data_IF_831117371053
#
_entry.id   IF_831117371053
#
_cell.length_a   1.000
_cell.length_b   1.000
_cell.length_c   1.000
_cell.angle_alpha   90.00
_cell.angle_beta   90.00
_cell.angle_gamma   90.00
#
_symmetry.space_group_name_H-M   'P 1'
#
loop_
_entity.id
_entity.type
_entity.pdbx_description
1 polymer ?
#
# COMPACT_ATOMS: atom_id res chain seq x y z
N UNK A 1 -2.42 10.64 -16.88
CA UNK A 1 -2.63 10.35 -14.86
C UNK A 1 -1.92 9.99 -13.78
N UNK A 2 -1.72 8.97 -14.17
CA UNK A 2 -0.80 8.03 -12.97
C UNK A 2 0.88 8.74 -13.18
N UNK A 3 1.10 9.05 -14.63
CA UNK A 3 2.63 9.59 -14.64
C UNK A 3 2.31 10.73 -13.89
N UNK A 4 1.92 11.46 -13.95
CA UNK A 4 1.37 13.12 -13.89
C UNK A 4 1.25 13.11 -12.25
N UNK A 5 0.80 11.72 -12.10
CA UNK A 5 0.59 12.29 -10.62
C UNK A 5 1.95 11.24 -9.94
N UNK A 6 2.74 10.36 -10.80
CA UNK A 6 4.00 10.32 -10.01
C UNK A 6 4.61 11.50 -9.82
N UNK A 7 5.10 12.99 -10.50
CA UNK A 7 5.82 13.58 -10.56
C UNK A 7 5.42 14.60 -9.27
N UNK A 8 4.05 14.31 -8.32
CA UNK A 8 4.01 14.75 -7.01
C UNK A 8 3.66 14.06 -5.95
N UNK A 9 4.82 14.08 -5.10
CA UNK A 9 5.16 13.44 -4.01
C UNK A 9 4.38 13.60 -2.89
N UNK A 10 4.01 12.28 -2.92
CA UNK A 10 2.84 12.02 -1.72
C UNK A 10 1.39 11.57 -2.49
N UNK A 11 1.48 11.82 -3.81
CA UNK A 11 0.79 12.02 -4.87
C UNK A 11 0.27 10.39 -5.15
N UNK A 12 -1.63 10.41 -4.77
CA UNK A 12 -2.28 9.46 -5.74
C UNK A 12 -3.41 9.27 -5.82
N UNK A 13 -4.02 8.50 -6.73
CA UNK A 13 -5.40 8.45 -7.25
C UNK A 13 -6.36 6.88 -6.66
N UNK A 14 -7.65 7.65 -6.78
CA UNK A 14 -8.65 6.36 -6.47
C UNK A 14 -9.04 5.64 -7.44
N UNK A 15 -9.38 4.29 -7.60
CA UNK A 15 -10.12 4.31 -8.61
C UNK A 15 -11.45 4.95 -9.08
N UNK A 16 -12.26 5.40 -8.70
CA UNK A 16 -12.68 6.66 -9.15
C UNK A 16 -12.66 7.51 -9.83
N UNK A 17 -11.16 8.06 -9.46
CA UNK A 17 -10.56 9.17 -10.20
C UNK A 17 -9.97 8.84 -11.42
N UNK A 18 -10.01 7.50 -11.00
CA UNK A 18 -8.77 7.08 -12.46
C UNK A 18 -10.05 6.55 -13.51
N UNK A 19 -10.63 6.15 -13.17
CA UNK A 19 -12.02 5.52 -14.21
C UNK A 19 -12.88 6.82 -14.60
N UNK A 20 -13.07 7.50 -14.03
CA UNK A 20 -13.38 8.64 -14.14
C UNK A 20 -12.65 9.20 -15.33
N UNK A 21 -11.41 9.78 -15.33
CA UNK A 21 -10.69 10.28 -16.31
C UNK A 21 -10.12 9.09 -17.62
N UNK A 22 -10.49 7.53 -17.54
CA UNK A 22 -10.56 7.22 -19.05
C UNK A 22 -11.17 7.19 -19.54
N UNK A 23 -12.79 7.34 -18.90
CA UNK A 23 -14.37 7.56 -19.68
C UNK A 23 -13.99 8.93 -19.66
N UNK A 24 -13.36 9.55 -19.23
CA UNK A 24 -13.08 10.94 -20.52
C UNK A 24 -12.49 10.90 -21.42
N UNK A 25 -10.94 10.69 -20.91
CA UNK A 25 -10.31 10.41 -22.35
C UNK A 25 -10.84 9.47 -23.54
N UNK A 26 -11.66 8.44 -23.39
CA UNK A 26 -12.12 7.92 -24.36
C UNK A 26 -13.22 7.88 -24.72
N UNK A 27 -14.37 8.67 -23.91
CA UNK A 27 -15.78 9.04 -24.69
C UNK A 27 -16.52 8.14 -24.29
N UNK A 28 -15.94 7.00 -23.88
CA UNK A 28 -17.01 5.48 -23.16
C UNK A 28 -17.58 5.61 -22.04
N UNK A 29 -18.70 5.90 -22.04
CA UNK A 29 -19.43 5.65 -20.88
C UNK A 29 -19.89 4.29 -20.70
N UNK A 30 -19.63 3.96 -19.10
CA UNK A 30 -20.28 2.32 -18.74
C UNK A 30 -20.91 2.97 -17.43
N UNK A 31 -21.83 2.31 -17.49
CA UNK A 31 -22.85 1.84 -15.93
C UNK A 31 -22.46 0.89 -15.41
N UNK A 32 -21.63 0.11 -15.48
CA UNK A 32 -20.99 -0.94 -14.67
C UNK A 32 -20.12 -0.44 -13.81
N UNK A 33 -19.91 -1.05 -12.81
CA UNK A 33 -18.97 -1.04 -11.23
C UNK A 33 -17.93 -0.83 -12.12
N UNK A 34 -17.35 0.22 -11.12
CA UNK A 34 -15.43 0.35 -11.84
C UNK A 34 -14.50 -0.70 -11.17
N UNK A 35 -15.35 -1.41 -10.51
CA UNK A 35 -14.54 -2.76 -9.90
C UNK A 35 -14.45 -3.65 -10.97
N UNK A 36 -15.57 -3.73 -12.00
CA UNK A 36 -15.17 -4.75 -12.91
C UNK A 36 -14.61 -4.77 -14.07
N UNK A 37 -13.84 -3.49 -14.34
CA UNK A 37 -12.87 -3.36 -15.60
C UNK A 37 -11.79 -2.70 -15.18
N UNK A 38 -11.60 -2.11 -14.14
CA UNK A 38 -10.24 -1.12 -13.54
C UNK A 38 -9.20 -1.99 -13.55
N UNK A 39 -9.51 -3.09 -13.28
CA UNK A 39 -8.29 -5.05 -13.05
C UNK A 39 -7.52 -4.30 -14.46
N UNK A 40 -8.47 -4.78 -15.22
CA UNK A 40 -8.32 -4.79 -17.05
C UNK A 40 -7.46 -3.62 -17.40
N UNK A 41 -7.76 -2.21 -16.81
CA UNK A 41 -6.56 -1.17 -17.23
C UNK A 41 -5.57 -1.20 -16.71
N UNK A 42 -5.61 -1.43 -14.99
CA UNK A 42 -4.49 -1.72 -14.20
C UNK A 42 -3.22 -2.66 -15.20
N UNK A 43 -3.89 -3.94 -15.77
CA UNK A 43 -3.17 -4.81 -16.05
C UNK A 43 -2.51 -4.25 -16.92
N UNK A 44 -3.05 -3.78 -18.12
CA UNK A 44 -2.19 -2.78 -19.31
C UNK A 44 -0.98 -1.68 -18.50
N UNK A 45 -1.46 -1.30 -17.58
CA UNK A 45 -0.76 -0.63 -16.70
C UNK A 45 0.16 -1.47 -16.67
N UNK A 46 -0.03 -1.82 -15.70
CA UNK A 46 1.76 -3.28 -15.34
C UNK A 46 2.19 -4.05 -16.33
N UNK A 47 1.75 -4.54 -17.67
CA UNK A 47 2.62 -4.79 -19.09
C UNK A 47 2.79 -3.43 -19.21
N UNK A 48 3.04 -2.38 -19.59
CA UNK A 48 3.69 -1.25 -20.18
C UNK A 48 4.95 -0.69 -19.37
N UNK A 49 4.29 -0.50 -17.53
CA UNK A 49 6.08 -0.59 -16.92
C UNK A 49 6.70 -1.82 -16.53
N UNK A 50 6.05 -3.16 -16.64
CA UNK A 50 7.05 -4.01 -16.96
C UNK A 50 8.12 -4.03 -18.02
N UNK A 51 7.48 -3.70 -19.33
CA UNK A 51 8.09 -3.63 -20.57
C UNK A 51 9.36 -2.59 -20.70
N UNK A 52 8.91 -1.77 -20.06
CA UNK A 52 9.68 -0.62 -20.18
C UNK A 52 10.39 0.22 -18.65
N UNK A 53 10.52 -1.35 -18.17
CA UNK A 53 11.95 -1.66 -16.86
C UNK A 53 10.96 -0.07 -15.99
N UNK A 54 10.51 0.48 -15.99
CA UNK A 54 9.69 1.49 -15.23
C UNK A 54 9.05 1.21 -14.00
N UNK A 55 9.37 1.88 -12.74
CA UNK A 55 8.54 1.07 -11.02
C UNK A 55 6.84 1.32 -11.51
N UNK A 56 6.61 0.19 -10.91
CA UNK A 56 4.81 -0.35 -11.27
C UNK A 56 3.80 1.30 -10.67
N UNK A 57 3.28 1.98 -11.87
CA UNK A 57 2.67 3.03 -11.63
C UNK A 57 1.23 2.81 -10.37
N UNK A 58 1.14 1.20 -10.87
CA UNK A 58 -0.24 0.80 -10.38
C UNK A 58 -0.40 0.84 -8.67
N UNK A 59 0.61 0.77 -8.24
CA UNK A 59 0.95 1.64 -6.57
C UNK A 59 0.62 2.68 -6.38
N UNK A 60 0.03 3.81 -7.23
CA UNK A 60 -0.43 5.01 -7.16
C UNK A 60 -2.04 5.15 -7.04
N UNK A 61 -2.60 3.72 -7.04
CA UNK A 61 -3.76 3.23 -7.77
C UNK A 61 -4.05 3.11 -6.86
N UNK A 62 -5.21 3.67 -5.82
CA UNK A 62 -5.32 3.05 -4.31
C UNK A 62 -7.27 3.06 -4.29
N UNK A 63 -7.95 1.80 -3.52
CA UNK A 63 -9.20 1.88 -3.00
C UNK A 63 -9.67 2.95 -2.67
N UNK A 64 -10.96 3.42 -2.48
CA UNK A 64 -11.50 4.56 -1.44
C UNK A 64 -11.23 4.75 0.05
N UNK A 65 -10.60 3.14 0.30
CA UNK A 65 -10.14 3.43 1.84
C UNK A 65 -8.22 3.80 2.07
N UNK A 66 -7.81 3.88 0.82
CA UNK A 66 -6.63 4.48 0.66
C UNK A 66 -5.52 2.88 0.62
N UNK A 67 -5.93 1.90 0.84
CA UNK A 67 -5.04 0.44 0.17
C UNK A 67 -4.72 0.48 -1.30
N UNK A 68 -3.62 -0.10 -1.82
CA UNK A 68 -3.47 -0.95 -2.91
C UNK A 68 -4.58 -1.62 -4.04
N UNK A 69 -5.25 -2.37 -2.72
CA UNK A 69 -6.34 -3.81 -3.18
C UNK A 69 -5.57 -4.85 -3.19
N UNK A 70 -6.51 -6.17 -3.00
CA UNK A 70 -6.16 -7.02 -3.81
C UNK A 70 -5.45 -7.30 -4.92
N UNK A 71 -5.95 -6.89 -5.90
CA UNK A 71 -5.44 -6.31 -7.73
C UNK A 71 -3.84 -6.26 -7.47
N UNK A 72 -2.88 -5.48 -6.82
CA UNK A 72 -1.89 -4.79 -6.94
C UNK A 72 -0.72 -5.95 -6.69
N UNK A 73 -1.34 -7.55 -6.06
CA UNK A 73 -0.68 -9.05 -5.88
C UNK A 73 -0.20 -9.37 -8.12
N UNK A 74 -0.71 -8.52 -8.96
CA UNK A 74 -0.48 -8.89 -10.10
C UNK A 74 0.90 -7.83 -10.60
N UNK A 75 0.73 -6.90 -10.04
CA UNK A 75 1.97 -5.87 -10.44
C UNK A 75 3.51 -6.71 -9.81
N UNK A 76 3.08 -7.36 -8.05
CA UNK A 76 4.16 -7.75 -7.88
C UNK A 76 4.89 -9.14 -8.87
N UNK A 77 3.96 -10.14 -8.99
CA UNK A 77 4.30 -11.22 -9.63
C UNK A 77 4.91 -10.87 -11.14
N UNK A 78 4.89 -9.43 -11.76
CA UNK A 78 5.12 -9.35 -13.20
C UNK A 78 6.28 -9.02 -13.10
N UNK A 79 6.69 -8.14 -11.61
CA UNK A 79 7.84 -7.63 -10.95
C UNK A 79 8.84 -8.63 -10.97
N UNK A 80 8.26 -9.67 -10.31
CA UNK A 80 9.27 -10.42 -10.15
C UNK A 80 9.95 -11.46 -11.31
N UNK A 81 8.92 -11.13 -11.79
CA UNK A 81 8.94 -12.41 -13.48
C UNK A 81 10.32 -11.73 -14.30
N UNK A 82 10.10 -10.25 -14.65
CA UNK A 82 10.93 -9.52 -15.10
C UNK A 82 12.39 -9.43 -14.37
N UNK A 83 12.73 -9.74 -13.29
CA UNK A 83 13.42 -9.91 -12.23
C UNK A 83 14.24 -11.02 -11.87
N UNK A 84 13.62 -12.02 -12.59
CA UNK A 84 14.49 -13.41 -12.66
C UNK A 84 15.93 -13.93 -12.58
N UNK A 85 16.63 -13.10 -11.81
CA UNK A 85 17.67 -13.54 -11.36
C UNK A 85 18.50 -12.71 -10.10
N UNK A 86 17.53 -12.03 -9.27
CA UNK A 86 17.72 -11.14 -7.40
C UNK A 86 16.82 -12.15 -6.82
N UNK A 87 17.34 -11.96 -5.85
CA UNK A 87 16.68 -12.45 -4.39
C UNK A 87 15.33 -12.52 -4.19
N UNK A 88 14.41 -13.46 -4.19
CA UNK A 88 13.58 -14.08 -3.49
C UNK A 88 12.80 -13.05 -2.13
N UNK A 89 11.89 -11.99 -2.35
CA UNK A 89 11.38 -10.92 -1.39
C UNK A 89 10.22 -11.87 -1.52
N UNK A 90 10.10 -12.14 -0.16
CA UNK A 90 8.97 -13.21 0.14
C UNK A 90 7.83 -12.25 -0.03
N UNK A 91 6.92 -12.83 -1.05
CA UNK A 91 5.59 -12.86 -1.19
C UNK A 91 4.92 -11.74 -0.69
N UNK A 92 4.58 -10.55 -0.33
CA UNK A 92 3.09 -10.39 0.59
C UNK A 92 2.06 -10.95 0.67
N UNK A 93 2.09 -11.38 2.02
CA UNK A 93 0.54 -12.57 2.61
C UNK A 93 -0.34 -11.82 3.06
N UNK A 94 -0.82 -10.23 3.68
CA UNK A 94 -1.88 -9.51 3.51
C UNK A 94 -2.00 -8.39 2.98
N UNK A 95 -3.10 -7.56 3.06
CA UNK A 95 -3.04 -6.44 2.84
C UNK A 95 -2.18 -5.01 3.34
N UNK A 96 -1.94 -5.33 4.41
CA UNK A 96 -0.73 -4.52 4.82
C UNK A 96 0.42 -4.45 4.82
N UNK A 97 0.89 -5.70 4.16
CA UNK A 97 2.29 -6.48 3.56
C UNK A 97 2.03 -5.60 2.10
N UNK A 98 0.87 -5.69 1.22
CA UNK A 98 0.88 -5.05 -0.10
C UNK A 98 0.90 -3.20 0.30
N UNK A 99 0.71 -2.72 1.01
CA UNK A 99 0.25 -1.54 0.98
C UNK A 99 1.78 -0.99 1.32
N UNK A 100 2.35 -1.77 2.53
CA UNK A 100 4.04 -1.42 2.54
C UNK A 100 4.75 -1.43 1.47
N UNK A 101 4.72 -2.46 0.87
CA UNK A 101 5.31 -2.88 -0.76
C UNK A 101 5.28 -1.29 -1.83
N UNK A 102 3.87 -1.57 -1.82
CA UNK A 102 3.16 -0.32 -3.01
C UNK A 102 3.64 1.28 -2.31
N UNK A 103 3.67 1.81 -1.11
CA UNK A 103 4.41 2.75 -0.08
C UNK A 103 5.76 2.59 -0.38
N UNK A 104 6.40 1.54 -1.05
CA UNK A 104 8.20 1.48 -1.46
C UNK A 104 7.99 2.11 -2.55
N UNK A 105 7.39 1.18 -3.66
CA UNK A 105 6.96 1.28 -5.33
C UNK A 105 6.34 3.20 -5.84
N UNK A 106 5.94 3.61 -4.49
CA UNK A 106 5.27 4.87 -4.79
C UNK A 106 6.65 5.85 -5.24
N UNK A 107 7.60 5.77 -3.79
CA UNK A 107 8.57 6.15 -3.91
C UNK A 107 9.60 6.43 -4.59
N UNK A 108 9.75 4.88 -5.43
CA UNK A 108 10.48 4.39 -6.82
C UNK A 108 9.55 5.61 -7.50
N UNK A 109 8.16 5.47 -8.24
CA UNK A 109 7.54 6.43 -8.95
C UNK A 109 8.20 7.80 -8.65
N UNK A 110 8.29 8.27 -7.85
CA UNK A 110 8.22 9.54 -7.26
C UNK A 110 9.37 9.73 -7.96
N UNK A 111 10.54 9.42 -7.29
CA UNK A 111 12.10 9.11 -8.27
C UNK A 111 12.29 9.57 -9.65
N UNK A 112 11.48 7.96 -9.93
CA UNK A 112 11.60 8.20 -11.35
C UNK A 112 11.29 9.22 -12.35
N UNK A 113 9.97 9.38 -11.72
CA UNK A 113 9.28 10.43 -12.62
C UNK A 113 9.47 11.56 -12.16
N UNK A 114 11.04 12.36 -11.42
CA UNK A 114 11.06 13.36 -11.26
C UNK A 114 10.23 14.34 -9.87
N UNK A 115 9.70 13.79 -9.26
CA UNK A 115 9.05 14.28 -7.97
C UNK A 115 9.79 15.46 -7.35
N UNK A 116 9.51 16.50 -6.85
CA UNK A 116 10.08 17.39 -5.92
C UNK A 116 9.90 16.34 -4.57
N UNK A 117 11.05 15.96 -4.15
CA UNK A 117 11.32 15.26 -3.31
C UNK A 117 12.03 16.12 -1.40
N UNK A 118 11.37 15.81 -0.31
CA UNK A 118 12.36 16.41 0.55
C UNK A 118 14.24 16.10 0.05
N UNK A 119 14.61 17.11 1.34
CA UNK A 119 16.57 17.10 0.94
C UNK A 119 16.86 15.68 1.31
N UNK A 120 15.99 14.66 2.13
CA UNK A 120 16.34 13.90 2.71
C UNK A 120 16.06 12.18 2.09
N UNK A 121 15.46 12.79 0.51
CA UNK A 121 15.32 11.71 -0.61
C UNK A 121 13.74 11.48 -0.38
N UNK A 122 13.08 11.58 0.65
CA UNK A 122 11.97 11.68 1.07
C UNK A 122 11.66 9.97 1.49
N UNK A 123 10.78 9.37 2.07
CA UNK A 123 10.33 7.85 2.74
C UNK A 123 9.34 7.31 2.15
N UNK A 124 9.20 6.11 1.98
CA UNK A 124 8.00 5.29 1.63
C UNK A 124 6.96 5.97 2.85
N UNK A 125 5.81 6.27 2.40
CA UNK A 125 4.37 6.74 2.94
C UNK A 125 3.08 6.12 2.29
N UNK A 126 2.83 5.44 3.92
CA UNK A 126 1.27 4.83 3.37
C UNK A 126 0.32 5.99 3.29
N UNK A 127 -0.94 6.10 2.76
CA UNK A 127 -2.15 6.94 2.00
C UNK A 127 -2.70 7.16 3.43
N UNK A 128 -2.97 8.49 4.03
CA UNK A 128 -3.46 8.82 5.33
C UNK A 128 -4.48 7.99 5.79
N UNK A 129 -5.49 7.60 4.55
CA UNK A 129 -6.27 6.57 5.62
C UNK A 129 -5.68 5.14 5.68
N UNK A 130 -5.24 4.55 5.15
CA UNK A 130 -4.29 3.25 5.42
C UNK A 130 -3.66 3.19 6.42
N UNK A 131 -3.19 4.84 6.56
CA UNK A 131 -1.89 4.60 8.27
C UNK A 131 -2.88 5.41 9.34
N UNK A 132 -4.23 5.99 9.04
CA UNK A 132 -5.52 5.76 10.44
C UNK A 132 -5.63 4.71 10.53
N UNK A 133 -6.12 3.64 9.74
CA UNK A 133 -6.74 2.47 9.81
C UNK A 133 -5.58 1.72 10.58
N UNK A 134 -4.27 1.32 10.01
CA UNK A 134 -3.22 0.54 10.94
C UNK A 134 -3.04 1.46 12.32
N UNK A 135 -3.29 2.34 12.58
CA UNK A 135 -3.05 3.15 13.59
C UNK A 135 -4.13 2.80 14.29
N UNK A 136 -5.23 3.01 13.87
CA UNK A 136 -6.15 2.27 14.87
C UNK A 136 -6.39 0.67 15.15
N UNK A 137 -5.92 0.14 14.26
CA UNK A 137 -5.93 -1.47 14.56
C UNK A 137 -4.67 -1.74 15.67
N UNK A 138 -3.44 -1.01 15.98
CA UNK A 138 -2.79 -1.19 16.61
C UNK A 138 -3.08 -0.66 18.04
N UNK A 139 -3.82 0.00 18.38
CA UNK A 139 -4.65 0.87 19.31
C UNK A 139 -5.22 -0.19 19.87
N UNK A 140 -6.33 -0.56 18.75
CA UNK A 140 -7.32 -1.97 19.40
C UNK A 140 -6.69 -3.28 19.99
N UNK A 141 -5.38 -3.44 19.31
CA UNK A 141 -4.96 -4.54 19.38
C UNK A 141 -3.82 -4.07 20.92
N UNK A 142 -3.40 -3.03 21.38
CA UNK A 142 -2.73 -2.75 22.67
C UNK A 142 -4.24 -2.94 23.67
N UNK A 143 -5.15 -2.49 23.44
CA UNK A 143 -6.58 -2.48 24.34
C UNK A 143 -6.82 -3.82 24.53
N UNK A 144 -6.72 -4.51 23.61
CA UNK A 144 -7.16 -6.32 23.66
C UNK A 144 -6.17 -7.46 23.76
N UNK A 145 -4.51 -7.13 24.02
CA UNK A 145 -4.16 -7.98 24.83
C UNK A 145 -4.47 -8.19 26.19
N UNK A 146 -3.86 -9.91 25.99
CA UNK A 146 -3.92 -10.82 27.34
C UNK A 146 -3.60 -10.01 28.70
N UNK A 147 -4.33 -9.52 29.99
CA UNK A 147 -3.43 -9.42 30.87
C UNK A 147 -2.41 -10.31 31.17
N UNK A 148 -1.34 -9.92 31.52
CA UNK A 148 0.13 -10.24 31.39
C UNK A 148 -0.20 -11.42 33.02
N UNK A 149 0.16 -12.42 33.57
CA UNK A 149 -0.20 -12.40 35.54
C UNK A 149 1.39 -12.48 35.91
N UNK A 150 1.10 -12.38 37.16
CA UNK A 150 2.56 -12.31 37.63
C UNK A 150 2.69 -14.53 37.77
N UNK A 151 3.78 -14.84 37.29
CA UNK A 151 4.49 -16.22 37.60
C UNK A 151 4.14 -17.20 39.02
N UNK A 152 4.35 -16.28 40.26
CA UNK A 152 4.31 -16.76 41.35
C UNK A 152 2.88 -17.00 42.27
N UNK A 153 1.71 -15.41 41.85
CA UNK A 153 0.87 -15.36 42.64
C UNK A 153 -0.26 -15.18 41.69
N UNK A 154 0.00 -15.28 40.28
CA UNK A 154 -1.25 -15.59 39.21
C UNK A 154 -2.26 -14.37 39.51
N UNK A 155 -1.69 -13.32 40.43
CA UNK A 155 -2.40 -11.50 39.77
C UNK A 155 -1.76 -10.92 38.77
N UNK A 156 -3.27 -10.04 38.20
CA UNK A 156 -2.72 -9.52 36.63
C UNK A 156 -1.80 -8.41 37.14
N UNK A 157 -0.75 -8.36 36.52
CA UNK A 157 0.61 -7.13 36.27
C UNK A 157 0.07 -6.08 35.94
N UNK A 158 0.34 -4.93 36.49
CA UNK A 158 0.04 -3.62 36.24
C UNK A 158 1.18 -3.63 34.79
N UNK A 159 0.49 -2.05 34.14
CA UNK A 159 1.71 -1.97 33.18
C UNK A 159 2.87 -1.95 33.31
N UNK A 160 3.66 -1.75 34.67
CA UNK A 160 4.98 -1.52 34.35
C UNK A 160 5.77 -3.13 34.25
N UNK A 161 4.80 -4.06 34.63
CA UNK A 161 5.07 -5.68 34.37
C UNK A 161 5.90 -5.80 35.99
N UNK A 162 5.89 -5.51 36.87
CA UNK A 162 5.94 -6.10 38.28
C UNK A 162 5.15 -6.10 39.18
N UNK A 163 5.25 -7.14 39.95
CA UNK A 163 4.08 -7.85 40.58
C UNK A 163 4.23 -7.04 42.26
N UNK A 164 3.49 -5.90 42.36
CA UNK A 164 3.42 -5.46 44.12
C UNK A 164 3.24 -6.37 45.04
N UNK A 165 2.31 -7.26 44.84
CA UNK A 165 2.70 -8.00 45.89
C UNK A 165 3.68 -9.58 46.10
N UNK A 166 4.66 -9.89 44.82
CA UNK A 166 5.35 -10.58 44.79
C UNK A 166 6.71 -10.18 45.34
N UNK A 167 6.89 -8.91 45.59
CA UNK A 167 8.55 -8.19 45.53
C UNK A 167 9.20 -8.80 47.14
#
# INVERSE_FOLDING_TARGET
>A
MLTETAKRYNGFVTYSQLAEFVQMQTGITHRGLVMNWIGDVLGRVISVCTSNGWPQLTSLCVTSDGTVGAGYKFALNAAERASSGNEHEALPQGLDDLDEHAARTRLECYRFFGAELPPDGGKPTLTPKAQAKKEFKKAQAKLDAPLKFCSRCNQALPMTGQCDNCD
#
